data_IF_528036285960
#
_entry.id   IF_528036285960
#
_cell.length_a   1.000
_cell.length_b   1.000
_cell.length_c   1.000
_cell.angle_alpha   90.00
_cell.angle_beta   90.00
_cell.angle_gamma   90.00
#
_symmetry.space_group_name_H-M   'P 1'
#
loop_
_entity.id
_entity.type
_entity.pdbx_description
1 polymer ?
#
# COMPACT_ATOMS: atom_id res chain seq x y z
N UNK A 1 0.82 7.18 -0.27
CA UNK A 1 1.30 7.61 0.81
C UNK A 1 1.00 7.08 1.96
N UNK A 2 1.32 7.32 3.53
CA UNK A 2 0.35 7.42 4.25
C UNK A 2 1.22 7.75 5.86
N UNK A 3 0.12 8.92 6.40
CA UNK A 3 1.15 8.94 7.83
C UNK A 3 0.35 8.34 8.86
N UNK A 4 1.62 8.08 9.88
CA UNK A 4 1.33 7.53 11.27
C UNK A 4 2.02 8.58 12.35
N UNK A 5 0.81 8.29 13.54
CA UNK A 5 0.63 8.77 14.23
C UNK A 5 0.67 7.64 15.54
N UNK A 6 1.86 7.91 16.28
CA UNK A 6 2.75 8.67 16.87
C UNK A 6 3.37 8.70 15.59
N UNK A 7 5.02 9.78 15.60
CA UNK A 7 6.03 9.08 14.65
C UNK A 7 6.73 8.59 14.81
N UNK A 8 7.57 7.39 14.36
CA UNK A 8 8.39 6.27 14.54
C UNK A 8 9.64 6.45 13.93
N UNK A 9 11.16 5.87 14.52
CA UNK A 9 12.37 5.88 14.36
C UNK A 9 12.56 4.48 14.18
N UNK A 10 11.19 2.92 14.63
CA UNK A 10 11.64 1.92 14.24
C UNK A 10 11.49 1.85 12.51
N UNK A 11 13.04 1.08 12.38
CA UNK A 11 12.69 0.93 11.15
C UNK A 11 11.90 -0.35 10.27
N UNK A 12 12.02 -1.10 11.21
CA UNK A 12 11.04 -2.30 11.03
C UNK A 12 9.39 -1.82 10.72
N UNK A 13 9.26 -1.11 11.40
CA UNK A 13 7.01 -0.68 11.39
C UNK A 13 7.82 0.74 9.79
N UNK A 14 8.32 1.45 9.82
CA UNK A 14 8.71 2.41 8.61
C UNK A 14 8.87 1.66 7.10
N UNK A 15 9.81 0.58 7.50
CA UNK A 15 9.39 -0.27 5.91
C UNK A 15 8.19 -0.81 6.45
N UNK A 16 7.53 -1.42 7.38
CA UNK A 16 6.24 -2.18 7.02
C UNK A 16 4.94 -1.32 6.39
N UNK A 17 4.97 -0.02 7.11
CA UNK A 17 4.23 0.73 6.19
C UNK A 17 4.73 1.32 4.81
N UNK A 18 5.74 1.52 4.54
CA UNK A 18 5.91 1.76 2.94
C UNK A 18 5.41 0.70 2.46
N UNK A 19 6.11 -0.78 2.29
CA UNK A 19 5.72 -2.34 2.01
C UNK A 19 3.77 -1.91 1.62
N UNK A 20 3.33 -1.41 2.71
CA UNK A 20 1.80 -1.45 2.77
C UNK A 20 1.31 -0.29 1.54
N UNK A 21 1.86 0.34 1.40
CA UNK A 21 1.82 1.65 0.47
C UNK A 21 2.22 1.24 -0.99
N UNK A 22 3.21 0.55 -1.45
CA UNK A 22 3.67 -0.35 -2.17
C UNK A 22 2.76 -1.51 -2.49
N UNK A 23 2.12 -1.95 -2.07
CA UNK A 23 0.74 -2.63 -2.25
C UNK A 23 -0.21 -2.27 -2.81
N UNK A 24 -0.50 -0.83 -1.61
CA UNK A 24 -1.68 -0.29 -2.31
C UNK A 24 -1.70 0.19 -3.49
N UNK A 25 -0.54 0.85 -4.01
CA UNK A 25 -0.35 1.18 -5.44
C UNK A 25 -0.42 0.29 -6.50
N UNK A 26 0.81 -0.78 -6.03
CA UNK A 26 0.33 -2.01 -7.16
C UNK A 26 -1.35 -2.77 -7.00
N UNK A 27 -1.79 -2.55 -6.04
CA UNK A 27 -3.40 -2.79 -6.82
C UNK A 27 -4.31 -1.72 -7.24
N UNK A 28 -4.07 -0.02 -7.28
CA UNK A 28 -4.69 0.59 -8.11
C UNK A 28 -3.78 0.49 -9.79
N UNK A 29 -2.61 0.20 -9.61
CA UNK A 29 -2.12 0.21 -11.20
C UNK A 29 -2.69 -0.87 -11.96
N UNK A 30 -2.52 -1.86 -10.88
CA UNK A 30 -3.00 -3.25 -11.82
C UNK A 30 -4.61 -2.99 -12.11
N UNK A 31 -5.19 -2.44 -11.36
CA UNK A 31 -6.69 -1.68 -11.76
C UNK A 31 -7.08 -1.16 -13.08
N UNK A 32 -6.26 -0.15 -13.21
CA UNK A 32 -6.29 0.53 -13.89
C UNK A 32 -5.22 0.05 -15.68
N UNK A 33 -4.70 -1.60 -15.26
CA UNK A 33 -4.29 -2.14 -16.43
C UNK A 33 -3.18 -1.52 -16.82
N UNK A 34 -2.10 -1.10 -15.88
CA UNK A 34 -0.93 -0.33 -16.12
C UNK A 34 -0.20 -1.20 -15.61
N UNK A 35 1.50 -0.58 -16.23
CA UNK A 35 2.64 -1.29 -15.08
C UNK A 35 3.62 -0.10 -15.36
N UNK A 36 4.15 -0.50 -14.23
CA UNK A 36 5.28 1.03 -13.79
C UNK A 36 6.84 0.97 -14.30
N UNK A 37 7.70 1.73 -14.80
CA UNK A 37 8.91 1.79 -15.11
C UNK A 37 9.75 2.60 -14.05
N UNK A 38 9.33 2.87 -13.39
CA UNK A 38 9.96 3.67 -12.14
C UNK A 38 9.73 3.27 -10.59
N UNK A 39 10.47 3.28 -9.73
CA UNK A 39 9.46 3.29 -8.37
C UNK A 39 10.44 4.38 -7.36
N UNK A 40 9.76 5.54 -7.06
CA UNK A 40 10.27 6.78 -6.14
C UNK A 40 9.66 6.35 -4.55
N UNK A 41 10.27 6.41 -3.88
CA UNK A 41 10.55 5.78 -2.75
C UNK A 41 11.44 7.19 -1.70
N UNK A 42 9.77 7.79 -0.95
CA UNK A 42 9.90 9.33 -0.03
C UNK A 42 9.62 8.70 1.19
N UNK A 43 10.50 9.76 2.25
CA UNK A 43 9.75 9.60 3.68
C UNK A 43 10.03 10.60 4.37
N UNK A 44 8.80 11.28 5.17
CA UNK A 44 8.76 12.48 5.58
C UNK A 44 9.33 12.50 7.09
N UNK A 45 10.11 13.17 7.30
CA UNK A 45 10.75 13.49 8.60
C UNK A 45 9.69 14.60 10.03
N UNK A 46 9.62 14.30 11.12
CA UNK A 46 9.00 15.17 11.90
C UNK A 46 8.97 16.80 11.56
N UNK A 47 10.18 17.26 11.20
CA UNK A 47 10.09 18.32 10.60
C UNK A 47 10.14 18.75 9.56
N UNK A 48 9.32 18.28 8.61
CA UNK A 48 8.40 18.13 7.33
C UNK A 48 9.09 17.84 6.20
N UNK A 49 10.73 17.97 6.53
CA UNK A 49 11.08 18.08 5.52
C UNK A 49 11.59 16.12 5.21
N UNK A 50 10.76 16.21 3.70
CA UNK A 50 11.22 15.20 2.55
C UNK A 50 12.36 14.59 2.21
N UNK A 51 12.98 13.23 2.08
CA UNK A 51 13.76 12.99 1.22
C UNK A 51 13.29 11.61 0.89
N UNK A 52 13.88 11.69 -0.35
CA UNK A 52 13.18 10.57 -1.57
C UNK A 52 14.21 9.80 -2.37
N UNK A 53 14.08 9.12 -3.19
CA UNK A 53 14.86 8.09 -4.30
C UNK A 53 14.02 7.47 -5.20
N UNK A 54 14.49 8.19 -6.72
CA UNK A 54 14.03 7.30 -7.81
C UNK A 54 14.68 6.19 -7.97
N UNK A 55 13.66 4.94 -8.47
CA UNK A 55 14.59 3.94 -8.77
C UNK A 55 14.14 3.42 -10.33
N UNK A 56 14.58 3.04 -11.10
CA UNK A 56 14.45 2.92 -12.58
C UNK A 56 14.29 1.23 -12.53
N UNK A 57 13.39 1.02 -12.75
CA UNK A 57 12.96 -0.53 -13.12
C UNK A 57 13.78 -1.32 -14.21
N UNK A 58 14.13 -2.73 -13.92
CA UNK A 58 14.63 -3.33 -15.36
C UNK A 58 13.50 -3.51 -15.95
N UNK A 59 12.67 -4.18 -15.62
CA UNK A 59 11.44 -4.14 -16.41
C UNK A 59 9.96 -3.20 -15.80
N UNK A 60 8.78 -3.07 -16.98
CA UNK A 60 7.56 -2.46 -16.48
C UNK A 60 6.97 -3.62 -15.99
N UNK A 61 6.76 -3.38 -14.17
CA UNK A 61 6.11 -3.87 -13.80
C UNK A 61 4.54 -3.45 -12.82
N UNK A 62 3.80 -4.21 -12.12
CA UNK A 62 2.38 -4.31 -11.04
C UNK A 62 2.75 -4.90 -10.06
N UNK A 63 3.81 -5.83 -9.87
CA UNK A 63 3.66 -6.85 -8.95
C UNK A 63 4.35 -6.38 -7.93
N UNK A 64 3.51 -6.64 -6.72
CA UNK A 64 4.87 -6.08 -4.99
C UNK A 64 6.17 -7.00 -5.14
N UNK A 65 5.60 -8.39 -5.26
CA UNK A 65 7.06 -9.74 -5.24
C UNK A 65 8.29 -8.67 -6.04
N UNK A 66 8.07 -8.69 -7.23
CA UNK A 66 9.43 -7.69 -8.16
C UNK A 66 9.77 -6.49 -7.55
N UNK A 67 9.21 -5.50 -6.78
CA UNK A 67 8.96 -4.31 -6.29
C UNK A 67 10.00 -4.18 -4.83
N UNK A 68 9.87 -5.52 -4.47
CA UNK A 68 10.20 -5.04 -2.75
C UNK A 68 11.59 -5.65 -2.83
N UNK A 69 12.47 -5.55 -4.02
CA UNK A 69 13.57 -5.44 -3.68
C UNK A 69 14.25 -4.28 -3.84
N UNK A 70 13.87 -3.29 -5.03
CA UNK A 70 14.10 -2.26 -5.14
C UNK A 70 13.40 -1.20 -4.27
N UNK A 71 12.58 -1.76 -3.65
CA UNK A 71 11.92 -1.14 -2.27
C UNK A 71 12.75 -0.98 -0.89
N UNK A 72 13.72 -2.01 -0.86
CA UNK A 72 14.45 -2.50 0.38
C UNK A 72 15.69 -1.11 0.02
N UNK A 73 16.34 -1.25 -1.19
CA UNK A 73 17.46 -0.21 -1.60
C UNK A 73 17.38 0.91 -1.61
N UNK A 74 15.89 1.48 -2.06
CA UNK A 74 15.28 2.50 -2.29
C UNK A 74 15.43 3.41 -0.25
N UNK A 75 14.83 2.20 0.20
CA UNK A 75 14.38 2.89 1.90
C UNK A 75 16.24 2.55 2.50
N UNK A 76 16.81 1.58 2.12
CA UNK A 76 18.23 1.97 2.77
C UNK A 76 18.59 3.01 2.30
N UNK A 77 18.60 3.61 1.64
CA UNK A 77 19.43 5.51 0.70
C UNK A 77 18.57 6.65 1.42
N UNK A 78 17.46 5.82 2.10
CA UNK A 78 16.42 7.38 2.41
C UNK A 78 16.33 7.09 4.16
N UNK A 79 17.08 6.02 4.73
CA UNK A 79 16.20 5.98 5.77
C UNK A 79 17.69 6.34 7.28
N UNK A 80 17.31 6.95 8.05
CA UNK A 80 18.13 7.55 8.50
C UNK A 80 18.11 6.98 10.21
N UNK A 81 18.86 6.43 10.64
CA UNK A 81 19.12 5.75 12.27
C UNK A 81 18.34 7.07 12.75
N UNK A 82 17.75 6.60 14.28
CA UNK A 82 17.69 7.88 15.00
C UNK A 82 16.64 9.13 14.38
N UNK A 83 16.67 9.13 13.60
CA UNK A 83 15.27 10.01 13.25
C UNK A 83 13.74 9.83 12.99
N UNK A 84 13.04 10.64 13.29
CA UNK A 84 11.63 10.75 13.79
C UNK A 84 10.77 10.88 11.97
N UNK A 85 10.58 9.49 11.87
CA UNK A 85 9.67 9.85 10.44
C UNK A 85 8.25 10.02 10.78
N UNK A 86 7.34 10.62 10.16
CA UNK A 86 5.90 10.42 10.27
C UNK A 86 5.26 10.16 9.60
N UNK A 87 5.28 10.12 7.84
CA UNK A 87 5.26 9.93 6.46
C UNK A 87 5.92 8.76 5.86
N UNK A 88 5.26 7.67 5.20
CA UNK A 88 5.82 7.06 4.17
C UNK A 88 5.40 6.69 3.06
N UNK A 89 5.90 6.77 1.76
CA UNK A 89 5.37 7.45 0.56
C UNK A 89 5.90 6.64 -0.71
N UNK A 90 4.97 6.14 -1.72
CA UNK A 90 5.34 4.91 -2.40
C UNK A 90 4.85 5.97 -3.91
N UNK A 91 5.48 6.19 -4.98
CA UNK A 91 5.18 6.60 -6.32
C UNK A 91 5.65 5.94 -7.62
N UNK A 92 4.61 5.22 -8.16
CA UNK A 92 4.87 4.53 -9.10
C UNK A 92 4.49 5.25 -10.25
N UNK A 93 5.67 5.54 -11.21
CA UNK A 93 5.94 6.78 -12.29
C UNK A 93 6.22 5.60 -13.70
N UNK A 94 6.40 6.52 -14.88
CA UNK A 94 6.53 5.74 -16.34
C UNK A 94 5.33 4.74 -16.12
N UNK A 95 4.22 5.34 -16.46
CA UNK A 95 3.30 3.80 -16.40
C UNK A 95 3.12 3.83 -17.96
N UNK A 96 3.19 2.59 -18.19
CA UNK A 96 2.66 1.63 -19.48
C UNK A 96 1.43 1.04 -19.28
N UNK A 97 0.64 0.63 -20.81
CA UNK A 97 -0.64 0.16 -20.57
C UNK A 97 -0.05 -1.28 -20.36
N UNK A 98 -0.87 -2.25 -19.84
CA UNK A 98 -0.46 -3.78 -19.18
C UNK A 98 -0.06 -4.63 -20.48
N UNK A 99 -0.92 -4.52 -21.11
CA UNK A 99 -0.96 -5.38 -22.50
C UNK A 99 0.06 -5.76 -23.67
N UNK A 100 1.08 -3.97 -23.58
CA UNK A 100 2.11 -4.17 -24.10
C UNK A 100 3.41 -4.76 -23.95
N UNK A 101 3.82 -5.32 -22.83
CA UNK A 101 5.16 -5.53 -22.68
C UNK A 101 5.16 -6.61 -23.49
N UNK A 102 6.31 -6.03 -24.28
CA UNK A 102 6.99 -6.99 -25.47
C UNK A 102 7.76 -7.77 -24.11
N UNK A 103 8.20 -9.00 -24.11
CA UNK A 103 9.19 -9.69 -23.36
C UNK A 103 10.68 -9.84 -24.02
N UNK A 104 11.83 -9.89 -23.26
CA UNK A 104 12.85 -9.86 -23.69
C UNK A 104 12.78 -11.62 -24.23
N UNK A 105 13.85 -11.90 -24.92
CA UNK A 105 14.53 -13.35 -24.92
C UNK A 105 15.10 -13.99 -23.49
N UNK A 106 15.81 -12.89 -22.77
CA UNK A 106 15.74 -13.00 -21.36
C UNK A 106 14.82 -13.19 -20.29
N UNK A 107 13.38 -12.83 -20.39
CA UNK A 107 12.61 -12.91 -19.73
C UNK A 107 11.84 -14.40 -19.27
N UNK A 108 11.70 -14.55 -17.95
CA UNK A 108 11.30 -15.93 -17.96
C UNK A 108 9.37 -15.52 -18.02
N UNK A 109 8.82 -15.82 -19.11
CA UNK A 109 7.85 -15.53 -19.42
C UNK A 109 6.85 -16.83 -18.49
N UNK A 110 6.89 -17.85 -18.15
CA UNK A 110 6.45 -18.86 -17.34
C UNK A 110 6.07 -18.24 -15.99
N UNK A 111 7.57 -17.89 -15.24
CA UNK A 111 7.00 -16.96 -13.97
C UNK A 111 6.17 -15.77 -13.81
N UNK A 112 6.21 -14.87 -15.22
CA UNK A 112 5.87 -13.61 -15.11
C UNK A 112 4.34 -13.89 -15.11
N UNK A 113 3.64 -14.95 -16.01
CA UNK A 113 2.22 -15.54 -16.52
C UNK A 113 2.09 -16.08 -15.02
N UNK A 114 2.27 -17.18 -14.36
CA UNK A 114 2.10 -17.21 -13.61
C UNK A 114 2.12 -16.26 -12.43
N UNK A 115 2.68 -15.51 -11.96
CA UNK A 115 2.75 -14.62 -11.33
C UNK A 115 1.29 -13.34 -11.53
N UNK A 116 1.21 -12.99 -12.85
CA UNK A 116 -0.21 -12.67 -13.22
C UNK A 116 -1.70 -13.19 -12.87
N UNK A 117 -1.70 -14.78 -12.92
CA UNK A 117 -2.75 -15.98 -12.62
C UNK A 117 -2.75 -15.58 -11.31
N UNK A 118 -1.82 -15.61 -9.94
CA UNK A 118 -1.94 -15.63 -8.67
C UNK A 118 -2.14 -14.21 -8.04
N UNK A 119 -1.30 -12.96 -9.15
CA UNK A 119 -2.67 -11.53 -8.48
C UNK A 119 -3.49 -11.49 -9.28
N UNK A 120 -4.00 -11.27 -10.06
CA UNK A 120 -5.55 -11.83 -10.57
C UNK A 120 -6.86 -12.19 -9.56
N UNK A 121 -6.56 -14.07 -8.85
CA UNK A 121 -6.86 -14.40 -7.87
C UNK A 121 -6.88 -13.54 -6.47
N UNK A 122 -6.14 -13.03 -6.63
CA UNK A 122 -5.78 -12.08 -5.09
C UNK A 122 -6.61 -10.82 -5.40
N UNK A 123 -6.92 -10.45 -6.94
CA UNK A 123 -7.50 -8.98 -6.85
C UNK A 123 -9.09 -9.72 -6.81
N UNK A 124 -9.44 -10.35 -7.21
CA UNK A 124 -10.59 -11.07 -6.91
C UNK A 124 -11.32 -11.59 -5.65
N UNK A 125 -10.58 -11.99 -5.04
CA UNK A 125 -11.01 -11.72 -3.62
C UNK A 125 -10.49 -10.89 -2.23
N UNK A 126 -9.93 -9.54 -2.84
CA UNK A 126 -9.51 -8.31 -1.92
C UNK A 126 -11.24 -7.84 -2.83
N UNK A 127 -11.68 -7.77 -4.07
CA UNK A 127 -13.04 -7.09 -4.49
C UNK A 127 -13.83 -7.94 -3.85
N UNK A 128 -13.88 -8.98 -3.82
CA UNK A 128 -15.02 -10.15 -2.39
C UNK A 128 -15.43 -9.71 -1.06
N UNK A 129 -13.92 -9.49 -0.69
CA UNK A 129 -14.13 -9.99 0.71
C UNK A 129 -13.73 -8.06 1.06
N UNK A 130 -12.85 -7.35 0.63
CA UNK A 130 -12.46 -6.27 0.62
C UNK A 130 -10.75 -6.32 0.47
N UNK A 131 -10.44 -4.74 0.37
CA UNK A 131 -8.88 -4.46 0.73
C UNK A 131 -7.85 -5.35 1.80
N UNK A 132 -6.85 -5.96 1.56
CA UNK A 132 -5.82 -6.46 2.27
C UNK A 132 -6.55 -7.85 2.59
N UNK A 133 -7.28 -8.88 2.22
CA UNK A 133 -8.05 -9.96 2.85
C UNK A 133 -6.42 -10.85 2.30
N UNK A 134 -5.89 -10.67 1.37
CA UNK A 134 -4.35 -11.39 1.67
C UNK A 134 -3.50 -10.28 1.08
N UNK A 135 -2.14 -10.49 1.56
CA UNK A 135 -1.24 -9.30 2.29
C UNK A 135 -0.14 -9.43 2.30
N UNK A 136 1.33 -8.83 2.22
CA UNK A 136 2.26 -9.95 2.48
C UNK A 136 2.82 -9.70 3.48
N UNK A 137 3.69 -10.40 4.34
CA UNK A 137 3.96 -11.11 5.51
C UNK A 137 4.89 -9.44 5.80
N UNK A 138 5.74 -9.11 4.92
CA UNK A 138 6.06 -7.80 4.95
C UNK A 138 5.45 -7.17 5.85
N UNK A 139 3.97 -6.33 5.18
CA UNK A 139 3.09 -5.50 5.53
C UNK A 139 2.43 -5.52 6.66
N UNK A 140 2.11 -6.63 7.33
CA UNK A 140 1.61 -7.44 8.57
C UNK A 140 1.51 -6.82 9.69
N UNK A 141 2.83 -6.20 9.98
CA UNK A 141 3.32 -5.04 10.86
C UNK A 141 2.51 -3.90 11.38
N UNK A 142 1.96 -3.27 10.38
CA UNK A 142 0.98 -2.34 10.18
C UNK A 142 -0.07 -2.42 10.88
N UNK A 143 -0.41 -3.65 10.87
CA UNK A 143 -1.91 -4.18 11.23
C UNK A 143 -1.98 -4.56 12.61
N UNK A 144 -0.97 -4.76 13.23
CA UNK A 144 -1.07 -5.65 14.90
C UNK A 144 -1.09 -3.76 15.36
N UNK A 145 -0.09 -2.44 15.15
CA UNK A 145 -0.20 -1.38 15.30
C UNK A 145 -1.18 -0.53 15.21
N UNK A 146 -2.48 -0.76 15.18
CA UNK A 146 -3.77 -0.14 15.05
C UNK A 146 -3.90 1.41 16.08
N UNK A 147 -3.82 2.39 15.20
CA UNK A 147 -3.87 3.16 15.68
C UNK A 147 -4.58 3.91 16.87
N UNK A 148 -4.09 4.56 17.89
CA UNK A 148 -5.01 5.21 18.45
C UNK A 148 -6.07 4.62 19.17
N UNK A 149 -6.18 3.55 19.59
CA UNK A 149 -7.31 3.35 21.03
C UNK A 149 -7.14 4.40 22.20
N UNK A 150 -8.02 5.31 22.26
CA UNK A 150 -7.69 6.53 23.28
C UNK A 150 -7.95 8.25 23.10
N UNK A 151 -6.79 8.54 22.54
CA UNK A 151 -6.55 9.91 22.99
C UNK A 151 -6.46 10.97 21.97
N UNK A 152 -6.95 11.08 20.98
CA UNK A 152 -7.46 11.83 19.51
C UNK A 152 -8.20 11.60 18.53
N UNK A 153 -9.46 10.44 18.56
CA UNK A 153 -10.56 10.11 17.85
C UNK A 153 -11.66 9.50 18.44
N UNK A 154 -12.52 10.73 18.52
CA UNK A 154 -13.86 10.24 18.93
C UNK A 154 -14.53 9.37 17.90
N UNK A 155 -14.73 8.17 18.31
CA UNK A 155 -15.17 7.26 17.51
C UNK A 155 -16.75 7.38 16.88
N UNK A 156 -16.76 7.76 15.85
CA UNK A 156 -18.21 8.30 14.99
C UNK A 156 -19.36 7.45 15.32
N UNK A 157 -20.43 7.62 16.08
CA UNK A 157 -21.67 7.04 16.49
C UNK A 157 -21.58 6.15 15.27
N UNK A 158 -21.83 6.47 13.81
CA UNK A 158 -22.10 5.71 12.54
C UNK A 158 -21.10 4.20 12.63
N UNK A 159 -19.78 3.92 13.72
CA UNK A 159 -18.92 2.96 13.51
C UNK A 159 -19.98 2.15 14.38
N UNK A 160 -20.37 2.52 15.60
CA UNK A 160 -20.84 1.42 16.74
C UNK A 160 -22.44 1.29 15.78
N UNK A 161 -22.84 1.82 15.91
CA UNK A 161 -24.48 1.74 15.16
C UNK A 161 -24.59 1.37 13.43
N UNK A 162 -24.12 0.06 13.03
CA UNK A 162 -24.66 -1.04 12.53
C UNK A 162 -26.27 -1.41 11.99
N UNK A 163 -26.50 -0.97 10.94
CA UNK A 163 -27.47 -1.75 10.46
C UNK A 163 -27.82 -3.90 10.37
N UNK A 164 -28.79 -4.34 10.66
CA UNK A 164 -28.42 -5.64 10.45
C UNK A 164 -28.03 -5.72 8.88
N UNK A 165 -27.22 -7.09 8.48
CA UNK A 165 -26.71 -7.02 7.21
C UNK A 165 -25.48 -6.45 6.84
N UNK A 166 -25.12 -5.50 7.66
CA UNK A 166 -24.03 -4.28 7.62
C UNK A 166 -22.63 -5.06 8.23
N UNK A 167 -21.17 -4.69 7.57
CA UNK A 167 -20.34 -5.02 7.99
C UNK A 167 -19.21 -4.04 8.13
N UNK A 168 -18.10 -3.65 8.55
CA UNK A 168 -17.44 -2.85 9.03
C UNK A 168 -16.92 -2.10 7.59
N UNK A 169 -16.99 -3.11 6.52
CA UNK A 169 -16.55 -2.48 4.86
C UNK A 169 -17.57 -2.01 4.08
N UNK A 170 -18.98 -2.64 4.66
CA UNK A 170 -20.05 -2.64 3.85
C UNK A 170 -21.53 -1.93 4.71
N UNK A 171 -21.60 -0.83 4.08
CA UNK A 171 -22.63 -0.59 4.36
C UNK A 171 -23.32 0.16 3.23
N UNK A 172 -24.56 0.35 4.53
CA UNK A 172 -26.02 0.49 3.18
C UNK A 172 -25.88 2.14 2.85
N UNK A 173 -25.87 2.70 1.57
CA UNK A 173 -26.06 3.95 1.13
C UNK A 173 -26.79 4.78 1.62
N UNK A 174 -27.39 4.24 2.91
CA UNK A 174 -28.43 5.36 3.11
C UNK A 174 -28.16 6.24 4.10
N UNK A 175 -28.88 7.33 4.51
CA UNK A 175 -28.43 8.69 5.43
C UNK A 175 -28.99 8.37 6.44
N UNK A 176 -27.90 8.27 7.30
CA UNK A 176 -28.57 8.07 8.63
C UNK A 176 -28.99 9.48 9.39
N UNK A 177 -30.23 9.83 9.86
CA UNK A 177 -30.55 10.67 10.53
C UNK A 177 -30.96 10.31 11.93
N UNK A 178 -30.20 10.92 13.07
CA UNK A 178 -30.57 10.79 14.75
C UNK A 178 -31.28 11.83 15.07
N UNK A 179 -32.77 12.04 14.82
CA UNK A 179 -33.85 12.80 15.01
C UNK A 179 -34.12 12.45 16.85
N UNK A 180 -33.52 12.96 17.74
CA UNK A 180 -33.95 12.78 19.77
C UNK A 180 -35.52 13.17 19.35
N UNK A 181 -36.37 12.20 19.43
CA UNK A 181 -38.07 12.40 19.67
C UNK A 181 -38.25 12.83 21.06
#
# INVERSE_FOLDING_TARGET
TRTFTPPSQDEAFVFAQLAKNLENACIKVRRYDLAATRLVVFLRRQDFRDIGVEIKLSRPTAYPTELFEPLREGFRQVYRPRTLYRLTGVVLAGLLPGVQVQYSLFDDTAKIEKMARIYSIVDELSNKFGKHTIQHAVSLPTKIQVQHEGDRGDVPQRKTGLFRGEKRRQRLGMPMLRIKV
#
